data_IF_843998442989
#
_entry.id   IF_843998442989
#
_cell.length_a   1.000
_cell.length_b   1.000
_cell.length_c   1.000
_cell.angle_alpha   90.00
_cell.angle_beta   90.00
_cell.angle_gamma   90.00
#
_symmetry.space_group_name_H-M   'P 1'
#
loop_
_entity.id
_entity.type
_entity.pdbx_description
1 polymer ?
#
# COMPACT_ATOMS: atom_id res chain seq x y z
N UNK A 1 10.99 -39.02 36.00
CA UNK A 1 11.10 -37.92 34.84
C UNK A 1 10.22 -38.13 33.50
N UNK A 2 8.91 -37.34 33.67
CA UNK A 2 8.16 -36.92 32.84
C UNK A 2 8.56 -36.24 31.86
N UNK A 3 8.75 -36.88 30.22
CA UNK A 3 9.27 -36.30 29.27
C UNK A 3 8.35 -34.73 28.75
N UNK A 4 8.79 -33.31 28.59
CA UNK A 4 8.25 -33.09 27.30
C UNK A 4 6.68 -33.18 26.78
N UNK A 5 5.96 -32.16 27.56
CA UNK A 5 4.35 -31.47 26.82
C UNK A 5 5.05 -29.94 26.31
N UNK A 6 6.34 -29.60 25.84
CA UNK A 6 6.82 -28.26 25.61
C UNK A 6 6.91 -27.67 24.32
N UNK A 7 6.85 -28.92 23.29
CA UNK A 7 6.28 -28.73 21.76
C UNK A 7 5.28 -28.58 21.23
N UNK A 8 4.18 -28.88 22.24
CA UNK A 8 2.30 -28.79 21.59
C UNK A 8 2.17 -27.31 21.67
N UNK A 9 2.53 -26.72 22.95
CA UNK A 9 1.83 -25.78 23.50
C UNK A 9 2.91 -24.63 22.11
N UNK A 10 4.03 -24.53 21.95
CA UNK A 10 4.95 -24.07 21.21
C UNK A 10 4.36 -24.07 19.26
N UNK A 11 3.62 -24.93 19.16
CA UNK A 11 2.99 -25.17 17.82
C UNK A 11 1.31 -24.27 17.83
N UNK A 12 0.51 -24.66 18.75
CA UNK A 12 -0.75 -23.69 19.05
C UNK A 12 -0.76 -22.36 19.43
N UNK A 13 0.77 -21.95 19.80
CA UNK A 13 0.78 -20.28 19.91
C UNK A 13 1.36 -19.37 18.64
N UNK A 14 2.06 -20.18 17.89
CA UNK A 14 2.29 -19.54 16.18
C UNK A 14 0.72 -19.72 16.05
N UNK A 15 -0.32 -20.54 15.87
CA UNK A 15 -1.46 -20.11 15.39
C UNK A 15 -2.18 -19.37 15.83
N UNK A 16 -1.94 -18.63 17.31
CA UNK A 16 -2.70 -17.45 17.62
C UNK A 16 -2.68 -16.56 17.19
N UNK A 17 -0.82 -16.14 16.88
CA UNK A 17 -0.66 -14.83 16.27
C UNK A 17 -0.87 -14.19 14.89
N UNK A 18 -0.54 -15.24 14.17
CA UNK A 18 -0.72 -15.20 12.72
C UNK A 18 -2.17 -15.06 12.07
N UNK A 19 -3.42 -15.88 12.54
CA UNK A 19 -4.20 -16.45 12.22
C UNK A 19 -5.07 -15.24 11.66
N UNK A 20 -5.20 -13.85 11.66
CA UNK A 20 -5.74 -13.20 11.49
C UNK A 20 -5.12 -12.25 9.97
N UNK A 21 -3.74 -12.39 9.95
CA UNK A 21 -3.21 -11.69 8.48
C UNK A 21 -3.08 -13.30 7.59
N UNK A 22 -3.01 -13.85 7.78
CA UNK A 22 -2.87 -15.65 7.56
C UNK A 22 -4.34 -15.84 6.60
N UNK A 23 -5.64 -15.39 7.20
CA UNK A 23 -6.78 -16.06 7.48
C UNK A 23 -7.05 -14.58 5.78
N UNK A 24 -7.03 -13.36 6.29
CA UNK A 24 -7.13 -12.67 5.19
C UNK A 24 -6.11 -13.01 3.85
N UNK A 25 -5.09 -13.56 3.92
CA UNK A 25 -4.02 -13.68 3.04
C UNK A 25 -4.13 -14.82 2.04
N UNK A 26 -4.90 -15.72 2.40
CA UNK A 26 -5.43 -17.09 1.91
C UNK A 26 -6.96 -17.05 0.86
N UNK A 27 -7.37 -15.92 1.46
CA UNK A 27 -8.97 -15.59 1.17
C UNK A 27 -8.51 -14.67 -0.52
N UNK A 28 -7.02 -14.13 -0.90
CA UNK A 28 -6.64 -13.54 -1.56
C UNK A 28 -6.14 -14.36 -2.96
N UNK A 29 -5.88 -15.82 -2.65
CA UNK A 29 -5.46 -16.31 -3.75
C UNK A 29 -6.62 -16.76 -4.98
N UNK A 30 -6.48 -16.62 -5.67
CA UNK A 30 -7.39 -16.92 -7.41
C UNK A 30 -7.68 -18.67 -7.15
N UNK A 31 -8.80 -18.51 -7.07
CA UNK A 31 -9.14 -19.58 -6.96
C UNK A 31 -8.81 -20.59 -7.94
N UNK A 32 -8.63 -21.90 -7.67
CA UNK A 32 -8.78 -23.17 -8.66
C UNK A 32 -9.79 -23.13 -9.32
N UNK A 33 -9.18 -23.82 -10.67
CA UNK A 33 -9.97 -23.93 -11.93
C UNK A 33 -11.24 -24.52 -11.18
N UNK A 34 -12.33 -23.91 -11.56
CA UNK A 34 -13.69 -25.10 -11.38
C UNK A 34 -13.71 -25.87 -12.51
N UNK A 35 -14.22 -27.38 -12.29
CA UNK A 35 -15.27 -27.63 -13.37
C UNK A 35 -16.44 -27.70 -13.98
N UNK A 36 -16.58 -27.58 -14.91
CA UNK A 36 -17.56 -26.95 -15.58
C UNK A 36 -18.84 -27.42 -15.21
N UNK A 37 -19.00 -28.70 -13.87
CA UNK A 37 -20.53 -29.31 -13.64
C UNK A 37 -21.25 -28.85 -12.47
N UNK A 38 -20.82 -27.74 -11.80
CA UNK A 38 -21.21 -26.57 -10.78
C UNK A 38 -21.67 -25.71 -10.50
N UNK A 39 -22.40 -25.37 -11.95
CA UNK A 39 -22.80 -23.55 -12.58
C UNK A 39 -23.96 -23.32 -11.46
N UNK A 40 -24.38 -22.88 -10.58
CA UNK A 40 -24.95 -22.25 -10.15
C UNK A 40 -25.46 -21.13 -10.75
N UNK A 41 -26.78 -21.12 -11.75
CA UNK A 41 -27.05 -20.01 -11.85
C UNK A 41 -27.62 -18.75 -11.20
N UNK A 42 -26.64 -17.69 -10.88
CA UNK A 42 -26.54 -16.83 -10.03
C UNK A 42 -27.39 -15.38 -11.05
N UNK A 43 -28.48 -15.12 -10.42
CA UNK A 43 -28.65 -13.78 -11.44
C UNK A 43 -28.21 -12.76 -11.17
N UNK A 44 -27.22 -12.17 -12.55
CA UNK A 44 -26.48 -11.14 -13.20
C UNK A 44 -26.86 -9.76 -12.11
N UNK A 45 -25.85 -9.93 -11.02
CA UNK A 45 -25.82 -8.55 -10.17
C UNK A 45 -24.39 -7.57 -10.62
N UNK A 46 -24.90 -6.57 -10.80
CA UNK A 46 -23.86 -5.14 -10.95
C UNK A 46 -23.43 -5.05 -9.70
N UNK A 47 -21.84 -5.87 -9.70
CA UNK A 47 -20.87 -5.40 -8.83
C UNK A 47 -20.21 -4.21 -9.36
N UNK A 48 -20.28 -3.46 -7.94
CA UNK A 48 -19.68 -2.26 -8.56
C UNK A 48 -18.06 -1.92 -8.55
N UNK A 49 -17.44 -1.40 -9.64
CA UNK A 49 -15.94 -1.07 -10.48
C UNK A 49 -15.40 -1.15 -8.73
N UNK A 50 -14.14 -2.84 -8.30
CA UNK A 50 -13.12 -2.49 -7.56
C UNK A 50 -11.92 -1.67 -7.93
N UNK A 51 -12.56 -0.56 -7.45
CA UNK A 51 -11.46 0.43 -7.50
C UNK A 51 -11.09 1.04 -5.95
N UNK A 52 -9.72 1.37 -5.95
CA UNK A 52 -9.37 2.25 -4.89
C UNK A 52 -10.42 3.57 -4.44
N UNK A 53 -11.11 3.56 -3.56
CA UNK A 53 -11.56 4.67 -3.26
C UNK A 53 -10.66 5.94 -2.59
N UNK A 54 -11.29 6.80 -3.68
CA UNK A 54 -10.21 7.99 -3.01
C UNK A 54 -10.20 8.50 -2.04
N UNK A 55 -9.29 9.10 -1.28
CA UNK A 55 -8.90 9.72 -0.08
C UNK A 55 -9.81 10.77 0.45
N UNK A 56 -10.14 10.95 1.61
CA UNK A 56 -11.14 12.05 1.51
C UNK A 56 -10.34 13.10 1.79
N UNK A 57 -11.25 14.20 0.63
CA UNK A 57 -10.79 15.50 0.62
C UNK A 57 -10.65 16.38 2.01
N UNK A 58 -11.46 15.96 2.95
CA UNK A 58 -10.98 16.82 3.96
C UNK A 58 -9.62 16.57 5.13
N UNK A 59 -8.54 15.52 4.48
CA UNK A 59 -7.86 15.08 4.91
C UNK A 59 -6.82 16.28 4.52
N UNK A 60 -5.79 16.83 5.68
CA UNK A 60 -4.60 17.26 5.27
C UNK A 60 -3.84 17.17 4.00
N UNK A 61 -3.32 17.64 2.82
CA UNK A 61 -2.40 17.24 2.27
C UNK A 61 -0.61 17.91 2.15
N UNK A 62 0.11 16.88 2.38
CA UNK A 62 1.29 17.75 2.35
C UNK A 62 2.17 17.34 0.48
N UNK A 63 2.40 18.30 -0.22
CA UNK A 63 2.91 18.30 -1.30
C UNK A 63 3.92 18.09 -1.59
N UNK A 64 4.98 17.13 -1.57
CA UNK A 64 6.32 16.48 -1.93
C UNK A 64 6.46 16.48 -3.77
N UNK A 65 7.20 17.72 -4.21
CA UNK A 65 7.68 17.65 -5.30
C UNK A 65 8.91 17.16 -5.86
N UNK A 66 8.46 16.03 -6.80
CA UNK A 66 9.61 15.29 -7.01
C UNK A 66 10.08 15.78 -8.31
N UNK A 67 11.48 16.71 -8.72
CA UNK A 67 12.28 17.06 -10.05
C UNK A 67 12.79 16.08 -10.08
N UNK A 68 13.55 16.64 -11.65
CA UNK A 68 14.66 15.92 -12.53
C UNK A 68 15.44 17.05 -11.68
N UNK A 69 16.99 16.28 -11.31
CA UNK A 69 18.44 17.16 -10.94
C UNK A 69 18.56 18.44 -12.53
N UNK A 70 18.87 19.12 -12.50
CA UNK A 70 19.05 20.18 -13.35
C UNK A 70 20.02 19.40 -14.89
N UNK A 71 20.90 18.93 -14.50
CA UNK A 71 21.83 18.27 -15.72
C UNK A 71 20.88 17.33 -15.75
N UNK A 72 19.69 16.53 -15.78
CA UNK A 72 18.98 15.36 -16.66
C UNK A 72 17.93 16.29 -17.43
N UNK A 73 17.66 17.50 -17.40
CA UNK A 73 16.58 18.48 -17.91
C UNK A 73 17.01 18.64 -19.46
N UNK A 74 17.48 17.54 -20.01
CA UNK A 74 18.46 18.12 -21.39
C UNK A 74 18.05 16.94 -21.87
N UNK A 75 17.78 17.00 -23.26
CA UNK A 75 16.86 15.72 -24.30
C UNK A 75 18.33 15.45 -24.91
N UNK A 76 18.02 14.02 -24.57
CA UNK A 76 19.38 12.85 -24.97
C UNK A 76 19.73 12.60 -26.73
N UNK A 77 18.63 13.76 -27.25
CA UNK A 77 18.95 13.58 -28.99
C UNK A 77 18.99 14.82 -29.91
N UNK A 78 18.76 16.09 -29.28
CA UNK A 78 19.15 17.11 -29.70
C UNK A 78 19.78 18.79 -28.59
N UNK A 79 20.27 17.89 -27.39
CA UNK A 79 20.50 18.93 -25.78
C UNK A 79 20.14 20.11 -25.90
N UNK A 80 18.11 20.26 -26.18
CA UNK A 80 17.29 20.88 -25.95
C UNK A 80 16.85 20.96 -24.48
N UNK A 81 17.15 22.18 -23.78
CA UNK A 81 16.35 21.97 -22.42
C UNK A 81 15.03 21.51 -22.26
N UNK A 82 14.16 20.32 -21.58
CA UNK A 82 13.13 19.69 -21.28
C UNK A 82 12.55 21.01 -20.89
N UNK A 83 11.09 20.84 -21.32
CA UNK A 83 9.86 21.82 -20.70
C UNK A 83 9.21 21.13 -19.97
N UNK A 84 8.55 21.40 -18.51
CA UNK A 84 7.59 21.00 -18.05
C UNK A 84 6.34 20.83 -18.85
N UNK A 85 5.61 20.02 -19.11
CA UNK A 85 4.25 19.82 -19.97
C UNK A 85 3.36 19.15 -18.64
N UNK A 86 3.24 18.85 -17.41
CA UNK A 86 2.43 18.30 -16.45
C UNK A 86 2.80 17.61 -15.47
N UNK A 87 2.13 17.16 -14.45
CA UNK A 87 2.85 16.78 -13.22
C UNK A 87 1.68 15.21 -13.21
N UNK A 88 2.56 14.24 -12.84
CA UNK A 88 1.61 12.84 -12.26
C UNK A 88 1.62 12.89 -10.91
N UNK A 89 0.61 12.74 -10.43
CA UNK A 89 0.15 12.74 -8.77
C UNK A 89 -0.15 11.43 -8.63
N UNK A 90 -0.18 11.07 -7.26
CA UNK A 90 0.23 9.98 -6.64
C UNK A 90 -0.40 10.35 -5.22
N UNK A 91 -1.12 9.79 -4.51
CA UNK A 91 -1.20 10.12 -2.80
C UNK A 91 -1.42 8.72 -2.21
N UNK A 92 -0.47 9.11 -0.92
CA UNK A 92 -0.50 8.02 0.28
C UNK A 92 -0.90 9.05 1.15
N UNK A 93 -1.59 7.45 2.10
CA UNK A 93 -1.82 7.96 3.65
C UNK A 93 -0.66 8.03 4.74
N UNK A 94 -0.31 9.14 5.12
CA UNK A 94 0.80 8.95 6.54
C UNK A 94 0.19 8.98 7.83
N UNK A 95 1.04 8.84 8.47
CA UNK A 95 0.11 8.71 10.16
C UNK A 95 2.08 9.62 10.31
N UNK A 96 1.08 10.91 11.22
CA UNK A 96 2.13 11.11 12.08
C UNK A 96 1.64 11.21 13.28
N UNK A 97 2.41 10.75 14.86
CA UNK A 97 1.68 10.40 15.94
C UNK A 97 0.67 11.13 16.27
N UNK A 98 -0.25 10.87 16.04
CA UNK A 98 -2.03 11.12 16.76
C UNK A 98 -2.44 11.91 15.47
N UNK A 99 -1.92 12.17 14.22
CA UNK A 99 -2.51 13.37 13.53
C UNK A 99 -2.26 11.66 11.36
N UNK A 100 -3.58 12.07 10.95
CA UNK A 100 -3.68 11.11 9.90
C UNK A 100 -3.26 12.35 8.59
N UNK A 101 -2.53 12.67 7.99
CA UNK A 101 -2.53 13.45 6.35
C UNK A 101 -2.40 12.41 5.20
N UNK A 102 -2.25 12.89 4.30
CA UNK A 102 -1.65 12.20 3.28
C UNK A 102 -0.51 12.99 2.55
N UNK A 103 -0.03 12.47 2.02
CA UNK A 103 1.40 12.71 1.37
C UNK A 103 1.05 12.43 -0.09
N UNK A 104 0.67 13.65 -0.84
CA UNK A 104 0.34 13.65 -2.22
C UNK A 104 1.79 14.02 -3.29
N UNK A 105 2.66 13.06 -3.97
CA UNK A 105 3.30 12.68 -4.74
C UNK A 105 3.25 13.64 -6.01
N UNK A 106 4.33 14.49 -6.40
CA UNK A 106 4.02 15.23 -7.67
C UNK A 106 5.08 14.72 -8.49
N UNK A 107 5.13 14.32 -9.56
CA UNK A 107 6.38 13.55 -10.12
C UNK A 107 6.04 14.71 -11.53
N UNK A 108 6.76 15.49 -11.99
CA UNK A 108 7.01 16.29 -13.14
C UNK A 108 7.11 15.53 -14.22
N UNK A 109 6.41 15.82 -15.50
CA UNK A 109 6.60 15.32 -16.68
C UNK A 109 7.37 16.54 -17.73
N UNK A 110 8.58 16.16 -18.29
CA UNK A 110 9.63 17.02 -19.03
C UNK A 110 9.44 16.57 -20.48
N UNK A 111 9.14 17.43 -21.30
CA UNK A 111 9.17 16.96 -22.52
C UNK A 111 9.91 17.79 -23.51
N UNK A 112 10.60 17.24 -24.39
CA UNK A 112 11.33 18.37 -25.64
C UNK A 112 10.61 18.94 -26.26
N UNK A 113 10.69 20.42 -26.34
CA UNK A 113 9.90 21.35 -27.51
C UNK A 113 10.33 21.10 -28.88
N UNK A 114 11.18 20.68 -29.21
CA UNK A 114 11.70 20.51 -30.93
C UNK A 114 11.56 19.15 -31.20
N UNK A 115 10.99 17.58 -30.16
CA UNK A 115 11.18 16.74 -31.11
C UNK A 115 9.90 15.49 -29.94
N UNK A 116 9.32 15.25 -30.20
CA UNK A 116 8.00 14.04 -29.95
C UNK A 116 9.03 13.09 -28.65
N UNK A 117 9.84 12.83 -29.07
CA UNK A 117 10.71 11.60 -28.43
C UNK A 117 10.94 11.56 -27.11
N UNK A 118 11.63 12.96 -26.54
CA UNK A 118 12.04 13.32 -25.18
C UNK A 118 11.24 13.36 -23.67
N UNK A 119 10.22 12.36 -23.90
CA UNK A 119 9.84 12.38 -22.73
C UNK A 119 10.25 12.00 -21.09
N UNK A 120 10.77 12.76 -19.82
CA UNK A 120 10.94 12.60 -18.82
C UNK A 120 10.05 12.42 -17.96
N UNK A 121 9.57 11.33 -16.66
CA UNK A 121 8.97 11.80 -15.87
C UNK A 121 10.19 11.64 -14.36
N UNK A 122 10.56 12.13 -13.49
CA UNK A 122 11.07 12.47 -12.45
C UNK A 122 10.30 11.15 -11.71
N UNK A 123 12.06 10.56 -11.31
CA UNK A 123 11.45 9.19 -10.47
C UNK A 123 10.87 9.68 -9.35
N UNK A 124 10.36 8.24 -9.06
CA UNK A 124 9.69 8.25 -7.43
C UNK A 124 10.34 7.96 -6.89
N UNK A 125 10.44 7.80 -5.21
CA UNK A 125 10.97 7.48 -3.99
C UNK A 125 11.03 5.30 -4.06
N UNK A 126 12.06 4.67 -3.88
CA UNK A 126 11.49 3.40 -3.84
C UNK A 126 10.95 3.17 -2.63
N UNK A 127 9.64 2.46 -2.46
CA UNK A 127 8.45 2.08 -1.82
C UNK A 127 8.94 0.21 -1.09
N UNK A 128 8.74 0.05 -0.51
CA UNK A 128 8.66 -1.31 0.60
C UNK A 128 7.21 -1.96 -0.49
N UNK A 129 6.29 -1.56 -0.70
CA UNK A 129 5.14 -1.47 -1.18
C UNK A 129 4.84 -0.87 -2.58
N UNK A 130 5.28 -1.66 -3.85
CA UNK A 130 4.96 -0.89 -4.67
C UNK A 130 3.59 -0.64 -5.24
N UNK A 131 3.44 0.76 -5.40
CA UNK A 131 2.16 1.74 -5.43
C UNK A 131 1.02 1.41 -3.96
N UNK A 132 1.59 1.20 -2.87
CA UNK A 132 1.16 0.60 -1.70
C UNK A 132 0.25 2.31 -1.40
N UNK A 133 -1.08 2.17 -0.73
CA UNK A 133 -1.49 3.12 -0.12
C UNK A 133 -1.08 3.93 1.36
N UNK A 134 -0.54 3.02 1.82
CA UNK A 134 0.27 3.55 3.22
C UNK A 134 1.93 3.82 3.16
N UNK A 135 2.25 4.78 3.65
CA UNK A 135 3.80 5.13 3.57
C UNK A 135 4.50 4.06 4.56
N UNK A 136 5.40 3.83 4.38
CA UNK A 136 6.82 3.37 5.35
C UNK A 136 6.56 3.24 6.34
N UNK A 137 6.17 4.85 6.65
CA UNK A 137 5.69 5.25 8.52
C UNK A 137 4.64 4.96 8.82
N UNK A 138 3.19 4.92 8.06
CA UNK A 138 2.76 3.81 8.35
C UNK A 138 1.91 2.75 8.55
N UNK A 139 3.13 1.82 7.65
CA UNK A 139 3.23 0.64 7.59
C UNK A 139 4.15 -0.08 8.74
N UNK A 140 4.84 0.87 9.28
CA UNK A 140 6.20 0.73 10.56
C UNK A 140 5.31 0.77 12.21
N UNK A 141 3.84 2.01 11.79
CA UNK A 141 3.07 2.46 13.00
C UNK A 141 2.35 0.96 12.77
N UNK A 142 1.56 0.50 12.15
CA UNK A 142 0.58 -0.45 12.05
C UNK A 142 1.38 -1.84 12.92
N UNK A 143 2.16 -2.32 12.22
CA UNK A 143 3.01 -3.35 12.95
C UNK A 143 3.25 -3.20 13.73
N UNK A 144 4.30 -2.21 14.45
CA UNK A 144 4.45 -2.25 15.64
C UNK A 144 2.89 -2.27 16.69
N UNK A 145 2.33 -1.32 16.40
CA UNK A 145 0.68 -1.59 16.86
C UNK A 145 0.24 -2.85 17.01
N UNK A 146 0.72 -3.52 16.06
CA UNK A 146 -0.34 -5.01 15.90
C UNK A 146 0.81 -5.71 16.77
N UNK A 147 1.98 -6.28 16.73
CA UNK A 147 3.18 -6.85 17.52
C UNK A 147 3.65 -6.25 18.89
N UNK A 148 4.03 -5.23 18.81
CA UNK A 148 4.45 -4.78 19.98
C UNK A 148 3.38 -4.03 21.27
N UNK A 149 2.25 -3.12 20.17
CA UNK A 149 1.55 -3.00 21.60
C UNK A 149 0.09 -3.71 21.68
N UNK A 150 0.24 -5.39 20.83
CA UNK A 150 -0.99 -5.69 21.09
C UNK A 150 -2.16 -5.45 20.28
N UNK A 151 -2.43 -4.25 19.32
CA UNK A 151 -3.39 -4.03 19.00
C UNK A 151 -3.88 -4.37 18.48
N UNK A 152 -5.08 -5.13 18.25
CA UNK A 152 -5.69 -5.72 16.74
C UNK A 152 -5.96 -5.36 15.45
N UNK A 153 -5.88 -5.41 14.61
CA UNK A 153 -6.08 -4.70 13.37
C UNK A 153 -7.56 -3.58 12.90
N UNK A 154 -8.52 -4.46 13.75
CA UNK A 154 -9.60 -3.77 13.34
C UNK A 154 -10.31 -3.06 14.99
N UNK A 155 -9.40 -2.66 15.77
CA UNK A 155 -8.84 -1.66 16.58
C UNK A 155 -8.10 -0.64 16.05
N UNK A 156 -7.35 -0.85 15.23
CA UNK A 156 -6.41 0.31 14.66
C UNK A 156 -6.82 0.92 13.51
N UNK A 157 -8.19 -0.02 12.97
CA UNK A 157 -8.77 0.98 11.51
C UNK A 157 -9.78 1.89 11.94
N UNK A 158 -10.13 1.18 13.87
CA UNK A 158 -11.05 1.88 14.24
C UNK A 158 -10.67 3.57 15.48
N UNK A 159 -9.24 3.35 15.24
CA UNK A 159 -8.55 4.67 15.94
C UNK A 159 -8.27 5.71 14.49
N UNK A 160 -7.92 5.27 13.60
CA UNK A 160 -7.47 5.55 11.96
C UNK A 160 -8.88 6.92 11.34
N UNK A 161 -10.02 5.57 11.70
CA UNK A 161 -11.35 7.01 11.60
C UNK A 161 -11.47 7.85 12.81
N UNK A 162 -11.12 7.75 13.74
CA UNK A 162 -11.30 9.02 15.12
C UNK A 162 -10.06 9.59 14.37
N UNK A 163 -8.90 9.43 14.32
CA UNK A 163 -7.89 10.77 13.84
C UNK A 163 -7.90 10.97 12.54
N UNK A 164 -8.96 10.63 11.95
CA UNK A 164 -8.41 11.42 10.68
C UNK A 164 -9.90 11.19 10.00
N UNK A 165 -10.55 10.35 10.34
CA UNK A 165 -12.07 10.33 9.73
C UNK A 165 -11.43 9.64 8.03
N UNK A 166 -10.43 8.57 8.01
CA UNK A 166 -10.58 7.57 7.28
C UNK A 166 -11.17 6.41 7.49
N UNK A 167 -11.79 5.92 6.27
CA UNK A 167 -12.65 4.50 6.92
C UNK A 167 -11.32 3.38 5.88
N UNK A 168 -9.83 3.07 6.43
CA UNK A 168 -9.76 2.20 6.43
C UNK A 168 -9.81 0.80 6.93
N UNK A 169 -10.64 -0.41 5.99
CA UNK A 169 -10.85 -1.97 6.36
C UNK A 169 -9.48 -2.31 7.42
N UNK A 170 -9.89 -3.30 7.89
CA UNK A 170 -8.93 -4.15 9.15
C UNK A 170 -8.08 -4.95 7.24
N UNK A 171 -8.94 -5.23 6.16
CA UNK A 171 -8.54 -6.10 5.40
C UNK A 171 -7.65 -5.33 5.04
N UNK A 172 -7.43 -3.98 4.83
CA UNK A 172 -6.34 -2.88 3.50
C UNK A 172 -5.25 -3.00 5.16
N UNK A 173 -5.28 -3.44 6.12
CA UNK A 173 -4.02 -2.98 7.28
C UNK A 173 -3.27 -4.33 6.87
N UNK A 174 -4.15 -5.64 7.37
CA UNK A 174 -3.50 -6.59 6.95
C UNK A 174 -2.94 -7.17 6.02
N UNK A 175 -3.68 -6.97 4.75
CA UNK A 175 -2.72 -6.75 3.33
C UNK A 175 -1.20 -6.32 3.48
N UNK A 176 -1.47 -4.78 3.77
CA UNK A 176 -0.29 -4.60 4.31
C UNK A 176 1.21 -5.20 5.05
N UNK A 177 0.28 -6.00 6.13
CA UNK A 177 1.50 -6.02 7.23
C UNK A 177 1.79 -7.36 6.71
N UNK A 178 0.96 -8.34 5.80
CA UNK A 178 1.23 -9.24 4.79
C UNK A 178 2.38 -9.07 4.05
N UNK A 179 2.24 -8.30 3.32
CA UNK A 179 3.41 -7.87 2.28
C UNK A 179 4.36 -7.19 2.43
N UNK A 180 4.41 -6.64 3.50
CA UNK A 180 5.58 -6.51 4.22
C UNK A 180 6.65 -7.76 5.20
N UNK A 181 5.99 -8.51 5.16
CA UNK A 181 6.50 -9.73 5.68
C UNK A 181 6.88 -10.36 4.75
N UNK A 182 6.29 -10.41 3.80
CA UNK A 182 6.72 -11.07 2.44
C UNK A 182 8.44 -10.40 1.62
N UNK A 183 8.02 -9.09 2.15
CA UNK A 183 9.14 -7.83 1.59
C UNK A 183 10.64 -7.85 2.18
N UNK A 184 10.53 -8.32 3.53
CA UNK A 184 11.76 -8.88 4.91
C UNK A 184 11.84 -9.67 4.98
N UNK A 185 11.51 -10.88 4.26
CA UNK A 185 11.84 -12.12 4.21
C UNK A 185 13.17 -11.84 3.73
N UNK A 186 14.31 -12.66 4.98
CA UNK A 186 16.00 -12.90 4.98
C UNK A 186 15.77 -14.01 3.42
N UNK A 187 16.55 -13.68 2.49
CA UNK A 187 16.88 -14.91 1.09
C UNK A 187 17.69 -15.88 1.50
#
# INVERSE_FOLDING_TARGET
CPPAESEASAAHQKDMFFNEAEAEGAQAQPAAEETDDDKIDVPAHRRAKRGRKPLDPALSREVVRHELPEAERVCPQDGAALREIGVEVSEQLDIVPQQVRVIRHERVKYACPCCDAGLRLAPKPAQVIPKGLLSEAALAWVITSKYLDGLPLYRQAALLGRFGGTDLSRNTLAAGVVRVGQAVQPV
#
